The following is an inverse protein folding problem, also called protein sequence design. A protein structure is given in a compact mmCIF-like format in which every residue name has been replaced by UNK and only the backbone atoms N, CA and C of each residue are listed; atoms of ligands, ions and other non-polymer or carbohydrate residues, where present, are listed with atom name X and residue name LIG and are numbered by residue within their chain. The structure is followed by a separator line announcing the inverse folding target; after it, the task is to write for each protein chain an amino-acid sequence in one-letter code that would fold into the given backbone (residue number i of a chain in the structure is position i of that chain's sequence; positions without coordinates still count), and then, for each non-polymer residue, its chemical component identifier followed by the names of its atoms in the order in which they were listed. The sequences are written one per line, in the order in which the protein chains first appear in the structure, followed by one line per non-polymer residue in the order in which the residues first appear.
data_IF_347582951049
#
_entry.id   IF_347582951049
#
_cell.length_a   1.000
_cell.length_b   1.000
_cell.length_c   1.000
_cell.angle_alpha   90.00
_cell.angle_beta   90.00
_cell.angle_gamma   90.00
#
_symmetry.space_group_name_H-M   'P 1'
#
loop_
_entity.id
_entity.type
_entity.pdbx_description
1 polymer ?
#
# COMPACT_ATOMS: atom_id res chain seq x y z
N UNK A 1 20.50 37.30 -0.28
CA UNK A 1 20.30 36.03 0.37
C UNK A 1 19.50 35.20 -1.10
N UNK A 2 20.27 34.36 -1.62
CA UNK A 2 19.64 33.53 -2.39
C UNK A 2 20.40 32.56 -3.90
N UNK A 3 21.58 33.23 -3.96
CA UNK A 3 22.38 32.36 -5.23
C UNK A 3 23.24 30.99 -4.71
N UNK A 4 22.77 30.46 -3.25
CA UNK A 4 23.72 29.47 -3.35
C UNK A 4 22.14 28.25 -3.16
N UNK A 5 21.24 29.03 -2.80
CA UNK A 5 19.88 28.22 -2.90
C UNK A 5 19.23 27.91 -4.12
N UNK A 6 19.64 28.43 -5.26
CA UNK A 6 19.10 28.44 -6.79
C UNK A 6 20.16 26.78 -7.04
N UNK A 7 21.35 26.93 -7.71
CA UNK A 7 22.51 26.58 -8.16
C UNK A 7 22.18 24.98 -7.24
N UNK A 8 21.84 25.05 -5.67
CA UNK A 8 21.83 23.48 -4.86
C UNK A 8 20.81 23.03 -5.40
N UNK A 9 18.94 23.62 -5.72
CA UNK A 9 18.14 23.06 -6.34
C UNK A 9 17.77 22.52 -7.47
N UNK A 10 18.53 23.53 -8.42
CA UNK A 10 19.22 22.86 -9.82
C UNK A 10 20.03 21.78 -9.84
N UNK A 11 20.84 21.35 -9.08
CA UNK A 11 21.39 20.05 -8.70
C UNK A 11 20.42 18.93 -8.22
N UNK A 12 19.96 19.07 -7.56
CA UNK A 12 19.30 17.84 -6.67
C UNK A 12 18.37 17.53 -7.86
N UNK A 13 17.58 18.53 -8.75
CA UNK A 13 16.47 18.44 -9.60
C UNK A 13 17.08 17.33 -10.86
N UNK A 14 18.57 17.67 -11.47
CA UNK A 14 18.87 16.42 -12.28
C UNK A 14 19.47 15.50 -11.80
N UNK A 15 19.96 15.33 -10.33
CA UNK A 15 20.42 13.80 -10.20
C UNK A 15 19.11 13.29 -9.96
N UNK A 16 18.18 13.50 -9.14
CA UNK A 16 16.93 12.75 -9.23
C UNK A 16 16.22 12.37 -10.88
N UNK A 17 16.91 13.39 -11.55
CA UNK A 17 16.12 12.64 -13.02
C UNK A 17 17.08 11.78 -13.86
N UNK A 18 18.41 12.10 -13.31
CA UNK A 18 19.48 11.22 -14.17
C UNK A 18 19.05 9.61 -13.45
N UNK A 19 18.86 9.62 -11.81
CA UNK A 19 18.92 8.60 -11.52
C UNK A 19 17.15 8.04 -11.83
N UNK A 20 15.72 8.61 -12.26
CA UNK A 20 14.98 7.91 -12.35
C UNK A 20 15.54 7.57 -13.85
N UNK A 21 16.10 7.47 -15.00
CA UNK A 21 16.78 7.30 -15.82
C UNK A 21 17.15 5.98 -16.07
N UNK A 22 18.20 6.20 -15.20
CA UNK A 22 18.83 4.97 -15.04
C UNK A 22 18.35 3.47 -14.41
N UNK A 23 17.34 3.96 -13.56
CA UNK A 23 16.33 3.16 -13.14
C UNK A 23 15.40 2.42 -13.82
N UNK A 24 15.43 2.49 -15.06
CA UNK A 24 14.42 2.38 -16.04
C UNK A 24 15.00 1.61 -17.04
N UNK A 25 16.24 1.07 -16.51
CA UNK A 25 16.82 0.62 -17.68
C UNK A 25 16.45 -1.06 -16.96
N UNK A 26 15.97 -2.49 -17.22
CA UNK A 26 15.86 -3.66 -17.09
C UNK A 26 16.97 -4.35 -15.92
N UNK A 27 18.45 -3.81 -16.49
CA UNK A 27 19.67 -4.09 -15.61
C UNK A 27 20.06 -3.07 -14.23
N UNK A 28 19.16 -2.62 -14.38
CA UNK A 28 19.74 -0.99 -12.66
C UNK A 28 19.49 -1.87 -11.35
N UNK A 29 18.20 -2.95 -11.23
CA UNK A 29 17.79 -3.28 -10.50
C UNK A 29 18.74 -4.45 -9.50
N UNK A 30 19.26 -5.00 -10.59
CA UNK A 30 20.71 -6.10 -10.07
C UNK A 30 21.03 -6.37 -8.75
N UNK A 31 21.73 -4.50 -8.61
CA UNK A 31 23.11 -4.47 -7.40
C UNK A 31 21.78 -4.43 -6.21
N UNK A 32 20.82 -3.68 -6.28
CA UNK A 32 19.64 -4.01 -4.96
C UNK A 32 19.66 -5.10 -5.14
N UNK A 33 19.15 -5.85 -6.23
CA UNK A 33 18.48 -7.52 -5.37
C UNK A 33 20.03 -7.77 -5.14
N UNK A 34 20.92 -8.04 -5.16
CA UNK A 34 22.00 -8.45 -4.59
C UNK A 34 22.61 -8.25 -3.45
N UNK A 35 22.20 -6.76 -3.44
CA UNK A 35 22.38 -6.62 -1.65
C UNK A 35 21.15 -7.15 -0.82
N UNK A 36 20.01 -7.03 -1.61
CA UNK A 36 19.12 -7.70 -0.65
C UNK A 36 19.44 -9.40 -0.31
N UNK A 37 19.74 -9.84 -1.59
CA UNK A 37 19.55 -11.46 -1.52
C UNK A 37 21.10 -11.78 -0.78
N UNK A 38 21.96 -10.76 -0.86
CA UNK A 38 22.97 -11.17 0.50
C UNK A 38 22.67 -10.96 1.99
N UNK A 39 21.69 -10.42 2.36
CA UNK A 39 21.21 -10.12 3.63
C UNK A 39 20.04 -11.03 3.85
N UNK A 40 19.25 -11.21 3.01
CA UNK A 40 18.15 -12.55 3.04
C UNK A 40 19.13 -13.92 3.41
N UNK A 41 20.37 -13.99 2.35
CA UNK A 41 21.08 -15.48 2.77
C UNK A 41 21.28 -15.32 4.13
N UNK A 42 21.83 -14.27 4.60
CA UNK A 42 22.88 -14.26 5.45
C UNK A 42 22.03 -14.45 6.95
N UNK A 43 20.80 -13.77 7.02
CA UNK A 43 19.78 -14.12 8.23
C UNK A 43 19.33 -15.14 8.07
N UNK A 44 19.10 -16.15 6.74
CA UNK A 44 18.89 -17.54 6.93
C UNK A 44 19.86 -18.48 7.67
N UNK A 45 20.81 -18.02 7.45
CA UNK A 45 22.37 -18.47 7.39
C UNK A 45 22.17 -18.82 9.21
N UNK A 46 22.31 -17.49 9.83
CA UNK A 46 21.74 -16.94 11.27
C UNK A 46 20.84 -18.12 11.96
N UNK A 47 19.62 -17.69 11.59
CA UNK A 47 18.53 -18.87 12.01
C UNK A 47 18.87 -20.07 12.07
N UNK A 48 19.46 -20.62 11.14
CA UNK A 48 19.69 -22.20 10.73
C UNK A 48 21.17 -22.54 11.87
N UNK A 49 21.69 -21.49 12.26
CA UNK A 49 22.89 -22.16 13.16
C UNK A 49 22.28 -21.79 14.47
N UNK A 50 21.28 -20.86 14.69
CA UNK A 50 20.95 -20.18 16.15
C UNK A 50 19.88 -21.58 16.61
N UNK A 51 19.15 -22.03 15.46
CA UNK A 51 17.72 -23.22 15.74
C UNK A 51 18.59 -24.95 15.02
N UNK A 52 19.83 -25.27 15.34
CA UNK A 52 19.92 -26.28 14.44
C UNK A 52 18.74 -27.23 14.39
N UNK A 53 18.68 -28.61 13.25
CA UNK A 53 18.02 -29.35 13.84
C UNK A 53 18.09 -30.25 14.91
N UNK A 54 17.59 -30.37 16.05
CA UNK A 54 17.79 -30.97 17.28
C UNK A 54 16.71 -32.11 17.00
N UNK A 55 17.14 -32.91 17.25
CA UNK A 55 16.53 -34.64 17.30
C UNK A 55 16.35 -35.60 15.50
N UNK A 56 16.96 -34.53 14.88
CA UNK A 56 16.58 -34.93 13.41
C UNK A 56 15.54 -34.64 12.36
N UNK A 57 14.72 -33.18 13.36
CA UNK A 57 13.46 -32.84 12.55
C UNK A 57 14.17 -30.97 11.87
N UNK A 58 13.51 -30.81 10.68
CA UNK A 58 14.92 -29.59 10.53
C UNK A 58 13.41 -28.49 10.54
N UNK A 59 13.57 -27.62 12.08
CA UNK A 59 12.47 -26.61 12.58
C UNK A 59 13.18 -25.71 11.88
N UNK A 60 14.49 -25.05 11.35
CA UNK A 60 14.80 -23.88 10.98
C UNK A 60 14.38 -23.54 9.30
N UNK A 61 14.28 -24.68 8.51
CA UNK A 61 14.31 -24.50 7.17
C UNK A 61 12.57 -23.80 7.13
N UNK A 62 11.49 -24.84 8.40
CA UNK A 62 10.37 -24.69 8.31
C UNK A 62 9.99 -23.17 8.92
N UNK A 63 10.71 -22.87 10.15
CA UNK A 63 10.39 -21.36 10.73
C UNK A 63 10.72 -20.29 8.90
N UNK A 64 11.74 -20.64 8.66
CA UNK A 64 12.09 -19.83 7.57
C UNK A 64 11.19 -19.55 6.59
N UNK A 65 10.67 -20.57 6.08
CA UNK A 65 9.63 -20.82 5.26
C UNK A 65 8.59 -20.65 5.23
N UNK A 66 7.83 -20.54 6.77
CA UNK A 66 6.69 -20.10 7.25
C UNK A 66 6.75 -18.23 7.05
N UNK A 67 7.75 -17.85 7.73
CA UNK A 67 7.68 -16.33 8.49
C UNK A 67 8.26 -15.28 6.91
N UNK A 68 8.89 -16.27 5.92
CA UNK A 68 8.93 -15.70 4.43
C UNK A 68 7.81 -15.70 3.99
N UNK A 69 7.10 -16.79 3.42
CA UNK A 69 5.83 -16.43 2.58
C UNK A 69 5.05 -15.46 3.88
N UNK A 70 4.40 -14.97 5.16
CA UNK A 70 3.95 -14.41 5.65
C UNK A 70 4.15 -13.29 5.30
N UNK A 71 5.86 -12.67 5.47
CA UNK A 71 6.68 -11.44 5.20
C UNK A 71 6.29 -10.65 3.41
N UNK A 72 6.04 -11.90 2.86
CA UNK A 72 6.10 -11.75 1.40
C UNK A 72 4.78 -11.26 1.01
N UNK A 73 3.37 -12.11 1.49
CA UNK A 73 2.39 -11.23 1.30
C UNK A 73 2.01 -9.98 1.78
N UNK A 74 2.62 -9.53 2.82
CA UNK A 74 2.78 -8.26 3.75
C UNK A 74 3.08 -7.16 2.63
N UNK A 75 4.69 -7.44 1.96
CA UNK A 75 5.28 -6.65 0.74
C UNK A 75 4.46 -6.51 -0.27
N UNK A 76 3.90 -7.96 -0.57
CA UNK A 76 3.07 -7.87 -2.05
C UNK A 76 1.68 -6.58 -2.00
N UNK A 77 1.20 -7.24 -0.63
CA UNK A 77 -0.31 -6.42 -0.61
C UNK A 77 -0.37 -5.19 0.11
N UNK A 78 0.35 -4.63 1.10
CA UNK A 78 0.84 -3.87 1.98
C UNK A 78 1.86 -2.65 0.96
N UNK A 79 2.94 -3.36 0.82
CA UNK A 79 3.96 -2.03 0.82
C UNK A 79 3.73 -1.74 -1.16
N UNK A 80 3.25 -3.36 -1.65
CA UNK A 80 3.29 -2.94 -3.28
C UNK A 80 2.39 -1.77 -3.92
N UNK A 81 0.83 -2.16 -3.40
CA UNK A 81 0.18 -1.73 -3.77
C UNK A 81 -0.68 -0.07 -2.84
N UNK A 82 0.04 0.11 -1.72
CA UNK A 82 -0.60 1.47 -1.03
C UNK A 82 0.89 1.94 -0.41
N UNK A 83 1.89 1.81 -0.12
CA UNK A 83 2.98 2.39 0.42
C UNK A 83 3.33 3.41 -0.80
N UNK A 84 3.02 3.02 -2.06
CA UNK A 84 3.48 4.26 -3.39
C UNK A 84 4.96 3.84 -2.82
N UNK A 85 5.94 2.94 -2.54
CA UNK A 85 7.22 2.88 -2.48
C UNK A 85 7.49 2.30 -4.37
N UNK A 86 9.16 2.65 -4.99
CA UNK A 86 9.15 2.58 -5.95
C UNK A 86 9.00 0.90 -6.39
N UNK A 87 8.45 0.82 -7.82
CA UNK A 87 8.23 -0.91 -7.54
C UNK A 87 10.03 -1.82 -7.81
N UNK A 88 11.00 -0.97 -8.37
CA UNK A 88 12.27 -1.42 -8.49
C UNK A 88 12.37 -1.95 -6.79
N UNK A 89 11.97 -1.39 -5.61
CA UNK A 89 12.16 -1.67 -4.44
C UNK A 89 11.80 -2.94 -3.61
N UNK A 90 9.89 -2.58 -4.14
CA UNK A 90 9.56 -4.06 -3.91
C UNK A 90 9.73 -5.22 -4.25
N UNK A 91 10.48 -5.10 -5.88
CA UNK A 91 10.70 -6.03 -6.43
C UNK A 91 11.91 -6.57 -5.63
N UNK A 92 13.28 -5.83 -5.38
CA UNK A 92 14.53 -6.54 -4.56
C UNK A 92 13.99 -6.81 -3.30
N UNK A 93 12.97 -6.67 -2.27
CA UNK A 93 12.40 -6.87 -1.06
C UNK A 93 12.02 -8.60 -1.66
N UNK A 94 11.02 -8.78 -2.42
CA UNK A 94 10.63 -9.87 -2.77
C UNK A 94 11.75 -10.88 -3.24
N UNK A 95 11.86 -10.46 -4.27
CA UNK A 95 13.05 -11.35 -5.31
C UNK A 95 14.23 -11.53 -4.62
N UNK A 96 15.02 -11.04 -3.89
CA UNK A 96 16.13 -10.50 -3.39
C UNK A 96 16.19 -11.37 -2.01
N UNK A 97 15.18 -10.04 -1.02
CA UNK A 97 15.50 -10.60 0.42
C UNK A 97 15.00 -11.73 1.01
N UNK A 98 13.41 -11.81 0.56
CA UNK A 98 12.77 -12.88 0.86
C UNK A 98 13.10 -14.34 0.05
N UNK A 99 12.91 -13.67 -1.14
CA UNK A 99 13.80 -15.03 -1.62
C UNK A 99 14.99 -15.54 -1.45
N UNK A 100 15.78 -15.15 -1.01
CA UNK A 100 16.71 -16.07 -0.75
C UNK A 100 16.88 -15.86 1.08
N UNK A 101 15.51 -15.36 1.51
CA UNK A 101 15.87 -15.96 3.12
C UNK A 101 15.11 -17.53 3.28
N UNK A 102 14.13 -17.58 2.16
CA UNK A 102 13.24 -18.61 1.90
C UNK A 102 14.25 -19.80 1.48
N UNK A 103 13.63 -20.88 1.84
CA UNK A 103 14.75 -21.95 0.97
C UNK A 103 13.69 -23.00 0.91
N UNK A 104 13.44 -23.60 -1.00
CA UNK A 104 13.23 -24.77 -1.05
C UNK A 104 14.28 -26.46 -1.46
N UNK A 105 15.32 -25.85 -1.80
CA UNK A 105 16.48 -26.25 -1.77
C UNK A 105 17.03 -27.75 -0.45
N UNK A 106 17.21 -26.52 0.43
CA UNK A 106 17.32 -27.14 1.92
C UNK A 106 16.22 -28.03 2.35
N UNK A 107 15.01 -27.55 2.17
CA UNK A 107 13.49 -28.70 2.36
C UNK A 107 13.61 -29.58 1.63
N UNK A 108 13.69 -29.70 0.43
CA UNK A 108 14.16 -30.94 -1.06
C UNK A 108 15.17 -32.03 -0.04
N UNK A 109 16.31 -31.31 0.23
CA UNK A 109 17.30 -32.43 0.82
C UNK A 109 17.32 -33.16 1.83
N UNK A 110 16.16 -32.11 3.09
CA UNK A 110 16.01 -32.77 4.25
C UNK A 110 14.92 -33.70 3.88
N UNK A 111 14.03 -33.92 3.27
CA UNK A 111 12.94 -34.70 2.55
C UNK A 111 13.47 -36.11 2.08
N UNK A 112 14.40 -35.55 1.14
CA UNK A 112 15.25 -37.20 0.99
C UNK A 112 16.53 -37.46 1.86
N UNK A 113 16.44 -37.29 2.63
CA UNK A 113 17.22 -37.51 4.07
C UNK A 113 16.34 -37.92 4.58
N UNK A 114 15.39 -38.11 4.80
CA UNK A 114 14.36 -39.26 5.37
C UNK A 114 14.03 -40.25 4.34
N UNK A 115 13.53 -39.65 2.97
CA UNK A 115 14.02 -41.43 2.27
C UNK A 115 15.28 -41.84 2.50
N UNK A 116 15.89 -41.66 2.95
CA UNK A 116 17.55 -42.67 2.83
C UNK A 116 17.73 -43.24 4.53
N UNK A 117 16.89 -42.65 5.13
CA UNK A 117 17.05 -43.45 6.29
C UNK A 117 15.80 -44.20 6.47
N UNK A 118 15.36 -44.36 5.53
CA UNK A 118 14.28 -45.23 5.76
C UNK A 118 12.67 -44.49 6.29
N UNK A 119 12.50 -43.44 6.90
CA UNK A 119 11.62 -42.01 7.82
C UNK A 119 10.54 -41.62 6.74
N UNK A 120 10.03 -42.58 5.95
CA UNK A 120 8.88 -42.45 4.67
C UNK A 120 7.84 -41.46 5.52
N UNK A 121 7.49 -41.99 6.83
CA UNK A 121 6.24 -41.25 6.98
C UNK A 121 6.49 -39.68 8.08
N UNK A 122 8.01 -39.68 8.26
CA UNK A 122 8.32 -38.74 8.54
C UNK A 122 8.49 -37.56 7.52
N UNK A 123 9.21 -37.78 6.13
CA UNK A 123 9.11 -37.04 5.22
C UNK A 123 7.60 -36.58 5.05
N UNK A 124 6.71 -38.15 4.62
CA UNK A 124 5.18 -36.69 4.29
C UNK A 124 4.83 -36.18 5.28
N UNK A 125 4.89 -36.38 6.34
CA UNK A 125 4.34 -35.15 7.72
C UNK A 125 5.31 -33.52 7.53
N UNK A 126 6.71 -33.87 6.86
CA UNK A 126 7.32 -32.69 6.35
C UNK A 126 6.87 -32.01 5.15
N UNK A 127 6.61 -32.49 4.73
CA UNK A 127 6.15 -31.96 3.06
C UNK A 127 4.61 -31.62 3.73
N UNK A 128 3.62 -32.23 3.97
CA UNK A 128 2.69 -31.47 4.12
C UNK A 128 2.38 -30.44 4.99
N UNK A 129 3.22 -30.40 6.31
CA UNK A 129 3.29 -29.56 7.54
C UNK A 129 3.45 -28.35 6.45
N UNK A 130 5.00 -28.34 5.95
CA UNK A 130 5.30 -26.76 5.18
C UNK A 130 4.77 -26.65 3.87
N UNK A 131 3.93 -27.53 3.20
CA UNK A 131 2.97 -26.51 2.16
C UNK A 131 1.83 -26.25 3.04
N UNK A 132 1.57 -27.02 4.10
CA UNK A 132 -0.30 -26.01 4.78
C UNK A 132 0.41 -24.97 5.68
N UNK A 133 1.47 -25.00 6.37
CA UNK A 133 1.71 -23.95 7.72
C UNK A 133 2.19 -22.87 6.35
N UNK A 134 3.07 -23.09 5.79
CA UNK A 134 3.50 -21.65 4.66
C UNK A 134 1.96 -20.90 3.60
N UNK A 135 1.15 -21.93 3.41
CA UNK A 135 -0.12 -21.57 2.57
C UNK A 135 -0.77 -20.73 3.88
N UNK A 136 -0.95 -21.27 5.14
CA UNK A 136 -1.90 -20.47 6.07
C UNK A 136 -1.23 -19.47 6.72
N UNK A 137 0.38 -19.08 6.11
CA UNK A 137 1.00 -17.76 6.84
C UNK A 137 1.22 -17.01 6.10
N UNK A 138 0.95 -17.48 4.45
CA UNK A 138 0.42 -16.51 3.36
C UNK A 138 -0.97 -15.53 3.15
N UNK A 139 -1.45 -16.39 3.92
CA UNK A 139 -3.05 -16.18 4.06
C UNK A 139 -3.04 -15.28 4.83
N UNK A 140 -2.16 -15.77 6.40
CA UNK A 140 -2.38 -14.58 7.21
C UNK A 140 -1.89 -13.46 7.13
N UNK A 141 -0.59 -13.33 6.32
CA UNK A 141 -0.34 -12.60 5.98
C UNK A 141 -0.82 -11.32 4.65
N UNK A 142 -1.29 -11.62 4.11
CA UNK A 142 -2.67 -10.96 3.25
C UNK A 142 -3.95 -10.39 4.44
N UNK A 143 -4.29 -10.92 5.45
CA UNK A 143 -5.61 -10.79 6.24
C UNK A 143 -5.01 -9.57 7.29
N UNK A 144 -3.12 -9.37 7.78
CA UNK A 144 -2.51 -8.95 8.74
C UNK A 144 -2.44 -7.46 7.04
N UNK A 145 -2.12 -7.44 6.17
CA UNK A 145 -1.97 -6.81 5.53
C UNK A 145 -3.11 -5.56 5.15
N UNK A 146 -4.41 -6.12 4.99
CA UNK A 146 -5.51 -5.60 4.60
C UNK A 146 -6.19 -4.84 6.20
N UNK A 147 -5.81 -5.60 7.28
CA UNK A 147 -6.13 -4.59 8.19
C UNK A 147 -5.50 -3.80 8.76
N UNK A 148 -3.75 -3.58 8.35
CA UNK A 148 -2.66 -3.03 8.23
C UNK A 148 -3.20 -1.32 7.32
N UNK A 149 -3.52 -1.82 6.37
CA UNK A 149 -4.16 -0.88 5.22
C UNK A 149 -5.82 -0.35 5.81
N UNK A 150 -6.74 -0.86 6.67
CA UNK A 150 -7.53 -0.04 7.28
C UNK A 150 -7.58 1.10 8.04
N UNK A 151 -6.28 0.69 9.36
CA UNK A 151 -6.20 1.37 10.07
C UNK A 151 -5.62 2.43 9.87
N UNK A 152 -4.85 2.48 8.27
CA UNK A 152 -3.69 3.91 8.10
C UNK A 152 -5.03 4.58 7.52
N UNK A 153 -6.06 3.81 6.93
CA UNK A 153 -7.19 4.58 6.09
C UNK A 153 -8.06 5.41 7.15
N UNK A 154 -8.11 4.92 8.52
CA UNK A 154 -8.83 5.57 9.22
C UNK A 154 -8.38 6.66 9.98
N UNK A 155 -6.60 6.27 10.16
CA UNK A 155 -6.19 7.50 11.15
C UNK A 155 -5.58 9.17 9.81
N UNK A 156 -5.67 9.06 8.28
CA UNK A 156 -5.93 9.54 7.27
C UNK A 156 -7.26 10.53 7.53
N UNK A 157 -8.56 9.78 7.28
CA UNK A 157 -9.60 10.09 7.33
C UNK A 157 -10.14 11.36 8.65
N UNK A 158 -9.41 10.89 9.75
CA UNK A 158 -9.24 11.78 10.94
C UNK A 158 -8.60 13.08 10.69
N UNK A 159 -7.52 12.71 10.14
CA UNK A 159 -6.73 14.10 10.19
C UNK A 159 -7.26 15.02 8.44
N UNK A 160 -7.71 14.29 7.64
CA UNK A 160 -8.24 15.44 6.81
C UNK A 160 -10.09 15.72 7.40
N UNK A 161 -10.21 15.47 8.02
CA UNK A 161 -11.79 15.71 8.98
C UNK A 161 -11.54 17.03 9.91
N UNK A 162 -10.26 16.01 10.40
CA UNK A 162 -9.95 17.76 11.33
C UNK A 162 -9.36 18.90 10.46
N UNK A 163 -8.50 18.68 9.53
CA UNK A 163 -8.37 19.81 8.59
C UNK A 163 -9.18 20.57 8.02
N UNK A 164 -10.65 19.99 7.60
CA UNK A 164 -11.48 20.32 6.51
C UNK A 164 -12.62 21.31 7.49
N UNK A 165 -12.73 20.74 9.43
CA UNK A 165 -12.83 21.59 10.22
C UNK A 165 -12.64 22.97 10.38
N UNK A 166 -10.96 22.63 10.64
CA UNK A 166 -10.10 24.03 11.09
C UNK A 166 -10.07 24.76 9.40
N UNK A 167 -10.15 24.31 8.38
CA UNK A 167 -10.67 25.39 7.25
C UNK A 167 -11.71 26.26 7.17
N UNK A 168 -13.09 25.29 7.61
CA UNK A 168 -14.26 25.69 7.59
C UNK A 168 -14.29 26.92 8.61
N UNK A 169 -14.09 26.89 10.08
CA UNK A 169 -13.98 27.93 11.24
C UNK A 169 -12.95 28.97 10.45
N UNK A 170 -12.00 28.68 10.00
CA UNK A 170 -10.87 30.29 9.80
C UNK A 170 -11.90 30.81 7.92
N UNK A 171 -12.77 30.11 7.36
CA UNK A 171 -13.84 30.53 6.48
C UNK A 171 -15.01 31.35 7.04
N UNK A 172 -15.32 30.85 7.79
CA UNK A 172 -16.57 31.83 8.99
C UNK A 172 -15.84 33.04 9.58
N UNK A 173 -14.68 32.58 10.23
CA UNK A 173 -13.85 33.96 10.68
C UNK A 173 -13.68 35.63 9.83
N UNK A 174 -13.23 34.79 8.82
CA UNK A 174 -13.13 35.89 7.75
C UNK A 174 -14.45 36.49 6.84
N UNK A 175 -15.67 35.52 7.23
CA UNK A 175 -16.59 36.04 6.88
C UNK A 175 -17.40 37.21 7.75
N UNK A 176 -17.04 36.41 8.96
CA UNK A 176 -17.66 37.75 9.97
C UNK A 176 -16.39 38.68 10.34
N UNK A 177 -15.84 38.91 10.09
CA UNK A 177 -14.61 40.08 9.83
C UNK A 177 -15.06 40.98 8.49
N UNK A 178 -15.45 40.56 7.27
CA UNK A 178 -15.68 41.30 6.47
C UNK A 178 -17.11 41.93 6.21
N UNK A 179 -18.28 41.29 7.42
CA UNK A 179 -19.30 42.00 7.74
C UNK A 179 -19.60 43.06 8.47
N UNK A 180 -18.88 44.13 8.45
CA UNK A 180 -19.51 45.15 8.81
C UNK A 180 -20.76 45.35 9.38
N UNK A 181 -20.93 45.49 10.50
CA UNK A 181 -22.43 45.45 11.79
C UNK A 181 -23.13 46.50 11.11
N UNK A 182 -24.59 45.63 10.19
CA UNK A 182 -25.72 46.28 9.87
C UNK A 182 -26.68 47.62 11.29
N UNK A 183 -25.82 48.25 11.73
CA UNK A 183 -26.36 49.03 12.97
C UNK A 183 -26.61 50.43 12.58
N UNK A 184 -26.10 50.68 11.60
CA UNK A 184 -26.34 52.22 10.65
C UNK A 184 -27.06 52.50 9.85
N UNK A 185 -27.82 51.78 9.77
CA UNK A 185 -29.77 52.03 9.33
C UNK A 185 -30.65 51.85 9.94
N UNK A 186 -30.54 52.67 10.67
CA UNK A 186 -32.27 53.02 11.47
C UNK A 186 -31.90 54.29 11.26
N UNK A 187 -32.61 54.88 9.80
CA UNK A 187 -33.40 56.17 9.69
C UNK A 187 -35.08 55.74 8.77
N UNK A 188 -35.92 55.76 9.42
CA UNK A 188 -37.01 56.03 8.67
C UNK A 188 -37.42 56.96 7.98
N UNK A 189 -37.35 57.16 6.74
CA UNK A 189 -38.81 57.86 6.12
C UNK A 189 -39.70 57.46 5.41
N UNK A 190 -41.60 57.57 6.08
CA UNK A 190 -42.23 57.05 5.26
C UNK A 190 -42.01 57.90 3.66
N UNK A 191 -43.01 57.09 2.60
CA UNK A 191 -43.80 57.51 1.72
C UNK A 191 -44.38 56.04 1.12
N UNK A 192 -45.72 56.16 1.05
CA UNK A 192 -46.31 55.11 0.19
C UNK A 192 -46.15 54.73 -1.34
N UNK A 193 -45.71 53.72 -1.88
CA UNK A 193 -45.93 52.96 -3.34
C UNK A 193 -46.43 51.80 -3.19
N UNK A 194 -47.95 51.53 -3.36
CA UNK A 194 -48.82 49.86 -3.63
C UNK A 194 -47.66 49.16 -4.76
N UNK A 195 -47.46 47.95 -4.36
CA UNK A 195 -46.53 47.39 -5.41
C UNK A 195 -46.68 45.65 -4.77
N UNK A 196 -47.51 44.97 -5.18
CA UNK A 196 -47.75 43.75 -5.49
C UNK A 196 -46.40 42.95 -4.96
N UNK A 197 -46.65 41.84 -3.95
CA UNK A 197 -45.70 41.12 -3.60
C UNK A 197 -45.31 39.70 -4.62
N UNK A 198 -43.85 39.80 -4.80
CA UNK A 198 -43.26 38.93 -5.53
C UNK A 198 -43.52 37.79 -4.52
N UNK A 199 -43.48 36.52 -5.36
CA UNK A 199 -44.66 34.78 -4.67
C UNK A 199 -42.75 34.18 -4.85
N UNK A 200 -42.84 33.41 -3.42
CA UNK A 200 -41.93 32.30 -2.97
C UNK A 200 -41.58 31.19 -4.26
N UNK A 201 -40.55 31.24 -5.13
CA UNK A 201 -40.01 30.39 -5.81
C UNK A 201 -39.11 30.06 -6.72
N UNK A 202 -38.06 30.79 -6.24
CA UNK A 202 -37.15 31.13 -7.47
C UNK A 202 -36.04 30.38 -6.46
N UNK A 203 -36.07 30.01 -5.06
CA UNK A 203 -35.00 29.57 -4.25
C UNK A 203 -35.38 28.04 -4.54
N UNK A 204 -35.52 27.42 -5.26
CA UNK A 204 -35.29 25.86 -5.73
C UNK A 204 -34.91 25.29 -6.99
N UNK A 205 -33.49 26.04 -7.26
CA UNK A 205 -32.95 25.68 -8.90
C UNK A 205 -31.66 25.26 -9.05
N UNK A 206 -31.20 24.97 -7.06
CA UNK A 206 -30.02 24.84 -6.95
C UNK A 206 -29.35 23.58 -6.07
N UNK A 207 -30.59 22.83 -6.27
CA UNK A 207 -30.00 21.45 -5.81
C UNK A 207 -30.75 20.09 -6.22
N UNK A 208 -30.60 20.17 -7.41
CA UNK A 208 -31.08 18.69 -8.29
C UNK A 208 -29.85 18.44 -9.36
N UNK A 209 -29.13 17.46 -9.32
CA UNK A 209 -28.61 16.62 -10.51
C UNK A 209 -27.53 15.80 -9.55
N UNK A 210 -28.23 14.55 -8.91
CA UNK A 210 -27.23 13.80 -8.37
C UNK A 210 -28.21 11.97 -8.89
N UNK A 211 -27.86 11.68 -9.89
CA UNK A 211 -28.50 10.24 -10.46
C UNK A 211 -27.96 10.17 -11.65
N UNK A 212 -26.69 9.32 -11.96
CA UNK A 212 -26.83 8.81 -12.84
C UNK A 212 -25.10 7.13 -12.24
N UNK A 213 -26.05 6.82 -11.64
CA UNK A 213 -25.92 4.83 -11.60
C UNK A 213 -26.23 4.05 -12.41
N UNK A 214 -26.23 3.65 -13.93
CA UNK A 214 -26.59 2.89 -14.53
C UNK A 214 -25.94 2.91 -15.74
N UNK A 215 -25.08 1.79 -15.98
CA UNK A 215 -24.40 1.41 -17.03
C UNK A 215 -23.88 -0.27 -16.31
N UNK A 216 -25.00 -0.88 -16.89
CA UNK A 216 -24.44 -2.50 -16.45
C UNK A 216 -24.28 -2.65 -17.92
N UNK A 217 -23.10 -3.76 -17.76
CA UNK A 217 -22.93 -5.18 -18.21
C UNK A 217 -23.93 -5.13 -19.60
N UNK A 218 -23.86 -5.29 -20.79
CA UNK A 218 -23.86 -5.99 -22.10
C UNK A 218 -22.60 -5.75 -22.75
N UNK A 219 -21.53 -6.62 -22.96
CA UNK A 219 -20.89 -7.22 -24.21
C UNK A 219 -20.32 -8.75 -23.64
N UNK A 220 -20.73 -9.79 -23.42
CA UNK A 220 -20.59 -10.86 -23.83
C UNK A 220 -21.03 -11.48 -25.28
N UNK A 221 -20.06 -12.07 -25.64
CA UNK A 221 -20.24 -12.97 -27.19
C UNK A 221 -20.42 -12.36 -28.44
N UNK A 222 -19.18 -12.50 -29.06
CA UNK A 222 -19.29 -13.26 -30.70
C UNK A 222 -17.97 -13.55 -30.86
N UNK A 223 -16.97 -14.95 -30.50
CA UNK A 223 -17.31 -16.12 -31.71
C UNK A 223 -15.82 -15.00 -32.96
N UNK A 224 -15.00 -16.51 -32.96
CA UNK A 224 -14.21 -17.22 -33.11
C UNK A 224 -13.07 -17.42 -33.81
N UNK A 225 -12.68 -18.94 -33.48
CA UNK A 225 -11.79 -19.34 -34.55
C UNK A 225 -10.89 -18.34 -35.53
N UNK A 226 -9.33 -19.12 -35.09
CA UNK A 226 -8.67 -19.32 -37.02
C UNK A 226 -7.21 -20.23 -36.22
N UNK A 227 -7.18 -21.64 -36.39
CA UNK A 227 -6.02 -22.11 -36.06
C UNK A 227 -4.55 -21.70 -35.88
#
# INVERSE_FOLDING_TARGET
MNANQTTQEDSSLDLSTRLARALRKPGALTPLILLMGFIGASLRYVLETMFPANNGFPFSTLIVNIFGCFVLEIINQYVGRRLHLPPPLVKSLGVGLIGAFTTIAAFSTECLSFFHEGAFALACVYIAATIVTTFISALAGRITAQFLALRRFRRLRKQHAVERAFRKERFYEVDLSSSTPLSSFVSAPSSNEQGNPLKPNDAKSIYDNNSIDTKLQHTSSEEGDEQ
#
